data_IF_402142330597
#
_entry.id   IF_402142330597
#
_cell.length_a   1.000
_cell.length_b   1.000
_cell.length_c   1.000
_cell.angle_alpha   90.00
_cell.angle_beta   90.00
_cell.angle_gamma   90.00
#
_symmetry.space_group_name_H-M   'P 1'
#
loop_
_entity.id
_entity.type
_entity.pdbx_description
1 polymer ?
#
# COMPACT_ATOMS: atom_id res chain seq x y z
N UNK A 1 -15.46 27.56 -6.38
CA UNK A 1 -14.43 27.63 -5.94
C UNK A 1 -13.75 26.46 -4.60
N UNK A 2 -13.76 25.67 -4.99
CA UNK A 2 -13.54 24.30 -4.04
C UNK A 2 -12.01 24.91 -2.99
N UNK A 3 -11.89 25.56 -2.16
CA UNK A 3 -11.13 25.79 -1.30
C UNK A 3 -10.01 25.32 -1.40
N UNK A 4 -8.73 25.13 -2.09
CA UNK A 4 -7.12 24.39 -1.46
C UNK A 4 -7.37 23.50 -0.33
N UNK A 5 -7.70 24.06 0.88
CA UNK A 5 -7.87 22.81 1.86
C UNK A 5 -9.30 21.60 1.69
N UNK A 6 -10.48 21.96 1.28
CA UNK A 6 -11.07 20.54 1.33
C UNK A 6 -10.31 19.68 -0.11
N UNK A 7 -9.79 20.05 -0.87
CA UNK A 7 -9.05 18.85 -2.23
C UNK A 7 -8.12 18.35 -0.97
N UNK A 8 -7.37 18.81 -0.25
CA UNK A 8 -5.88 18.13 0.55
C UNK A 8 -7.47 16.85 1.20
N UNK A 9 -7.94 17.64 2.32
CA UNK A 9 -9.25 16.81 3.38
C UNK A 9 -9.66 15.21 2.55
N UNK A 10 -9.81 15.46 1.08
CA UNK A 10 -10.47 14.79 0.41
C UNK A 10 -9.26 13.70 -0.08
N UNK A 11 -8.27 14.17 -0.61
CA UNK A 11 -7.41 12.75 -1.19
C UNK A 11 -6.43 12.36 0.18
N UNK A 12 -6.84 12.59 1.26
CA UNK A 12 -5.74 12.11 3.00
C UNK A 12 -6.93 11.33 3.17
N UNK A 13 -8.19 11.56 3.10
CA UNK A 13 -9.44 10.76 3.44
C UNK A 13 -9.46 9.20 2.63
N UNK A 14 -8.86 9.63 0.77
CA UNK A 14 -8.74 8.27 0.33
C UNK A 14 -7.85 7.35 0.64
N UNK A 15 -6.44 8.03 0.69
CA UNK A 15 -5.35 7.18 1.29
C UNK A 15 -5.77 6.96 2.28
N UNK A 16 -6.36 7.38 3.65
CA UNK A 16 -6.99 6.67 4.91
C UNK A 16 -7.36 5.30 4.73
N UNK A 17 -8.48 5.54 3.77
CA UNK A 17 -9.60 4.56 3.82
C UNK A 17 -9.26 3.24 2.61
N UNK A 18 -8.18 3.68 1.55
CA UNK A 18 -7.44 2.46 0.60
C UNK A 18 -6.42 1.44 1.63
N UNK A 19 -5.69 2.62 2.72
CA UNK A 19 -4.41 1.72 3.79
C UNK A 19 -5.45 1.22 4.66
N UNK A 20 -6.77 1.70 5.36
CA UNK A 20 -6.92 1.16 6.36
C UNK A 20 -7.49 -0.81 5.59
N UNK A 21 -8.53 -0.15 3.94
CA UNK A 21 -8.90 -1.45 3.31
C UNK A 21 -7.97 -2.29 3.83
N UNK A 22 -6.84 -2.18 3.02
CA UNK A 22 -6.14 -3.36 3.04
C UNK A 22 -5.10 -3.99 3.63
N UNK A 23 -4.62 -2.83 4.76
CA UNK A 23 -3.96 -3.58 6.35
C UNK A 23 -4.96 -4.25 7.24
N UNK A 24 -6.19 -3.86 7.22
CA UNK A 24 -7.29 -4.63 7.85
C UNK A 24 -7.14 -6.04 7.20
N UNK A 25 -7.67 -6.01 6.00
CA UNK A 25 -7.90 -7.42 5.48
C UNK A 25 -6.52 -8.11 4.64
N UNK A 26 -5.56 -7.96 4.72
CA UNK A 26 -4.08 -8.33 4.97
C UNK A 26 -3.77 -9.16 6.65
N UNK A 27 -4.08 -8.29 7.31
CA UNK A 27 -4.33 -8.69 8.76
C UNK A 27 -5.46 -9.74 9.11
N UNK A 28 -6.74 -9.84 8.70
CA UNK A 28 -7.66 -10.74 8.85
C UNK A 28 -7.38 -12.00 7.65
N UNK A 29 -6.71 -11.76 6.73
CA UNK A 29 -6.36 -13.33 6.20
C UNK A 29 -4.75 -13.46 5.83
N UNK A 30 -4.58 -13.15 7.06
CA UNK A 30 -2.59 -13.04 7.11
C UNK A 30 -1.82 -14.60 6.89
N UNK A 31 -2.62 -15.82 7.04
CA UNK A 31 -2.46 -17.23 6.58
C UNK A 31 -2.04 -17.15 5.06
N UNK A 32 -3.51 -16.65 4.54
CA UNK A 32 -3.52 -16.80 3.04
C UNK A 32 -2.56 -15.53 2.29
N UNK A 33 -2.51 -14.47 3.12
CA UNK A 33 -1.20 -13.48 2.36
C UNK A 33 0.29 -14.03 2.96
N UNK A 34 0.44 -14.69 3.76
CA UNK A 34 1.80 -15.38 3.96
C UNK A 34 1.92 -16.34 2.72
N UNK A 35 0.99 -17.52 2.48
CA UNK A 35 1.18 -18.27 1.35
C UNK A 35 1.07 -17.92 0.27
N UNK A 36 0.82 -16.61 0.18
CA UNK A 36 1.10 -15.79 -1.29
C UNK A 36 2.45 -15.18 -1.30
N UNK A 37 2.94 -15.16 0.14
CA UNK A 37 4.99 -14.54 0.16
C UNK A 37 5.53 -15.93 -0.41
N UNK A 38 5.27 -17.24 -0.12
CA UNK A 38 5.50 -18.38 0.13
C UNK A 38 5.51 -18.97 -1.30
N UNK A 39 4.45 -18.27 -1.76
CA UNK A 39 4.12 -19.15 -3.54
C UNK A 39 5.15 -18.04 -4.43
N UNK A 40 5.41 -16.96 -4.05
CA UNK A 40 6.45 -16.66 -4.87
C UNK A 40 7.20 -16.43 -5.67
N UNK A 41 8.12 -16.93 -6.77
CA UNK A 41 9.06 -17.43 -7.11
C UNK A 41 10.50 -16.13 -6.93
N UNK A 42 9.79 -15.11 -6.71
CA UNK A 42 11.74 -13.79 -6.57
C UNK A 42 11.76 -13.60 -5.22
N UNK A 43 10.92 -13.97 -4.30
CA UNK A 43 11.50 -14.19 -2.86
C UNK A 43 12.13 -15.70 -1.87
N UNK A 44 13.59 -15.56 -2.40
CA UNK A 44 14.46 -16.32 -1.87
C UNK A 44 15.02 -16.42 -0.14
N UNK A 45 13.46 -15.78 0.16
CA UNK A 45 13.40 -15.39 1.97
C UNK A 45 13.33 -16.70 2.53
N UNK A 46 14.02 -17.52 3.70
CA UNK A 46 13.57 -18.50 4.60
C UNK A 46 12.36 -17.97 5.02
N UNK A 47 11.59 -18.94 5.75
CA UNK A 47 10.24 -19.15 6.25
C UNK A 47 10.07 -18.07 6.71
N UNK A 48 10.80 -18.02 8.23
CA UNK A 48 10.75 -17.09 9.15
C UNK A 48 10.42 -15.88 8.51
N UNK A 49 11.58 -15.35 7.81
CA UNK A 49 12.09 -14.03 7.09
C UNK A 49 10.01 -13.14 6.03
N UNK A 50 9.44 -14.48 5.76
CA UNK A 50 8.04 -14.29 5.20
C UNK A 50 6.95 -14.15 6.06
N UNK A 51 7.36 -15.10 7.63
CA UNK A 51 6.49 -15.24 8.69
C UNK A 51 6.24 -13.31 9.08
N UNK A 52 7.60 -12.72 9.47
CA UNK A 52 7.65 -11.58 9.62
C UNK A 52 7.51 -10.68 8.78
N UNK A 53 7.56 -10.73 7.66
CA UNK A 53 6.76 -9.56 6.76
C UNK A 53 5.33 -9.63 6.33
N UNK A 54 4.78 -10.81 6.79
CA UNK A 54 3.34 -11.19 6.85
C UNK A 54 2.64 -10.19 7.76
N UNK A 55 3.37 -10.16 8.96
CA UNK A 55 2.94 -9.14 10.28
C UNK A 55 3.51 -7.77 9.60
N UNK A 56 4.73 -7.52 10.02
CA UNK A 56 5.09 -6.33 9.33
C UNK A 56 4.55 -5.08 8.67
N UNK A 57 4.21 -5.82 7.12
CA UNK A 57 3.76 -5.23 6.45
C UNK A 57 2.61 -4.49 6.75
N UNK A 58 1.03 -5.38 7.42
CA UNK A 58 0.07 -4.36 7.17
C UNK A 58 -0.15 -3.61 8.41
N UNK A 59 1.04 -4.01 9.53
CA UNK A 59 1.60 -3.00 10.50
C UNK A 59 1.76 -1.64 10.41
N UNK A 60 2.83 -1.86 9.28
CA UNK A 60 3.55 -0.47 8.82
C UNK A 60 2.38 0.20 7.84
N UNK A 61 1.24 -0.54 7.12
CA UNK A 61 0.32 0.65 6.60
C UNK A 61 -0.61 0.47 7.66
N UNK A 62 -1.15 -0.02 8.50
CA UNK A 62 -2.05 0.78 9.72
C UNK A 62 -1.44 1.92 10.27
N UNK A 63 -0.06 1.93 10.41
CA UNK A 63 1.29 3.31 11.01
C UNK A 63 0.88 3.90 10.03
N UNK A 64 0.71 4.58 9.03
CA UNK A 64 0.46 5.27 7.75
C UNK A 64 -0.83 5.64 8.03
N UNK A 65 -2.02 4.63 8.38
CA UNK A 65 -3.29 5.22 8.18
C UNK A 65 -3.38 6.13 9.65
N UNK A 66 -2.76 5.77 10.95
CA UNK A 66 -2.98 6.44 11.84
C UNK A 66 -1.87 7.78 11.73
N UNK A 67 -0.81 8.02 11.19
CA UNK A 67 -0.02 9.10 11.23
C UNK A 67 -0.81 10.11 10.15
N UNK A 68 -1.25 9.46 9.18
CA UNK A 68 -2.80 10.61 8.09
C UNK A 68 -3.28 11.03 9.23
N UNK A 69 -3.98 10.36 10.22
CA UNK A 69 -4.91 11.37 10.87
C UNK A 69 -4.57 12.34 11.45
N UNK A 70 -3.54 12.09 11.71
CA UNK A 70 -3.15 13.26 12.89
C UNK A 70 -2.57 14.70 12.05
N UNK A 71 -2.92 15.87 12.38
CA UNK A 71 -2.87 17.11 11.47
C UNK A 71 -1.39 17.18 11.88
N UNK A 72 -0.76 17.12 12.71
CA UNK A 72 0.86 17.04 12.87
C UNK A 72 1.55 16.01 12.10
N UNK A 73 1.45 14.87 12.22
CA UNK A 73 2.06 13.55 11.61
C UNK A 73 1.92 13.31 10.09
N UNK A 74 0.57 14.04 9.46
CA UNK A 74 -0.13 13.66 8.44
C UNK A 74 1.57 13.82 7.21
N UNK A 75 2.21 14.52 6.96
CA UNK A 75 3.62 14.58 6.72
C UNK A 75 4.30 13.25 6.63
N UNK A 76 4.75 12.49 7.81
CA UNK A 76 5.30 11.57 8.22
C UNK A 76 4.56 10.45 7.27
N UNK A 77 3.08 10.38 7.46
CA UNK A 77 2.12 9.41 7.19
C UNK A 77 2.27 9.26 5.65
N UNK A 78 2.27 10.73 5.19
CA UNK A 78 1.98 10.79 3.58
C UNK A 78 3.57 9.78 2.79
N UNK A 79 4.75 10.69 3.35
CA UNK A 79 5.94 9.48 3.04
C UNK A 79 6.42 8.23 3.39
N UNK A 80 5.37 7.38 3.92
CA UNK A 80 5.83 6.88 4.71
C UNK A 80 4.54 5.45 3.57
N UNK A 81 3.66 6.13 3.51
CA UNK A 81 2.75 5.59 2.35
C UNK A 81 3.03 5.88 0.96
N UNK A 82 4.04 6.69 0.66
CA UNK A 82 4.36 6.66 -0.79
C UNK A 82 5.48 5.54 -0.64
N UNK A 83 5.96 5.38 0.05
CA UNK A 83 8.00 4.75 0.44
C UNK A 83 6.87 2.89 0.04
N UNK A 84 5.69 2.67 0.90
CA UNK A 84 4.87 1.21 0.79
C UNK A 84 4.30 1.23 -0.04
N UNK A 85 3.71 1.98 -1.23
CA UNK A 85 3.44 2.04 -2.52
C UNK A 85 4.19 1.80 -3.35
N UNK A 86 5.57 2.31 -3.41
CA UNK A 86 6.88 2.46 -4.67
C UNK A 86 7.07 0.46 -4.05
N UNK A 87 7.15 0.54 -2.83
CA UNK A 87 7.67 -1.24 -2.50
C UNK A 87 6.83 -2.16 -3.16
N UNK A 88 5.48 -2.25 -3.11
CA UNK A 88 4.85 -2.95 -3.90
C UNK A 88 4.85 -2.65 -4.97
N UNK A 89 4.91 -2.14 -5.32
CA UNK A 89 4.47 -2.31 -7.01
C UNK A 89 6.14 -2.68 -7.89
N UNK A 90 7.00 -2.26 -7.00
CA UNK A 90 8.12 -2.52 -7.65
C UNK A 90 8.17 -4.22 -7.39
N UNK A 91 7.47 -4.96 -6.32
CA UNK A 91 7.91 -5.98 -5.87
C UNK A 91 6.31 -6.63 -6.96
N UNK A 92 5.33 -6.10 -7.02
CA UNK A 92 4.27 -6.60 -7.99
C UNK A 92 5.24 -6.47 -9.51
N UNK A 93 5.58 -5.35 -9.82
CA UNK A 93 6.69 -5.71 -11.48
C UNK A 93 7.66 -6.89 -11.90
N UNK A 94 8.67 -6.66 -10.46
CA UNK A 94 9.29 -7.75 -10.32
C UNK A 94 8.96 -9.60 -10.79
N UNK A 95 7.54 -9.56 -10.17
CA UNK A 95 6.99 -10.77 -10.25
C UNK A 95 5.97 -10.93 -11.70
N UNK A 96 5.44 -9.52 -12.53
CA UNK A 96 5.14 -9.74 -13.57
C UNK A 96 6.27 -9.92 -14.59
N UNK A 97 7.46 -9.17 -14.83
CA UNK A 97 8.39 -9.47 -15.84
C UNK A 97 9.69 -10.99 -15.46
N UNK A 98 9.99 -10.88 -14.32
CA UNK A 98 10.51 -11.64 -14.06
C UNK A 98 10.42 -13.20 -13.51
N UNK A 99 9.05 -13.47 -13.13
CA UNK A 99 8.92 -14.76 -12.59
C UNK A 99 8.72 -15.50 -13.57
N UNK A 100 9.10 -16.77 -13.46
CA UNK A 100 9.30 -17.74 -14.69
C UNK A 100 7.14 -18.26 -14.97
N UNK A 101 6.61 -18.00 -13.36
CA UNK A 101 5.05 -18.44 -13.61
C UNK A 101 4.36 -16.93 -12.61
N UNK A 102 3.63 -17.31 -13.14
CA UNK A 102 2.07 -16.17 -12.11
C UNK A 102 1.26 -17.22 -10.68
N UNK A 103 2.30 -17.19 -9.77
CA UNK A 103 1.80 -17.92 -8.41
C UNK A 103 0.06 -18.00 -8.33
N UNK A 104 -0.79 -18.60 -7.56
CA UNK A 104 -1.34 -18.59 -6.78
C UNK A 104 -1.99 -17.45 -6.17
N UNK A 105 -3.20 -16.95 -6.75
CA UNK A 105 -3.91 -15.68 -5.92
C UNK A 105 -4.53 -16.10 -5.01
N UNK A 106 -3.96 -16.91 -3.97
CA UNK A 106 -4.66 -17.78 -2.95
C UNK A 106 -4.98 -17.21 -1.21
N UNK A 107 -4.56 -15.62 -1.24
CA UNK A 107 -4.53 -14.65 -0.35
C UNK A 107 -5.67 -13.89 -0.32
N UNK A 108 -7.13 -14.38 0.53
CA UNK A 108 -8.18 -13.80 1.26
C UNK A 108 -8.47 -13.03 -0.12
N UNK A 109 -8.96 -11.49 0.07
CA UNK A 109 -9.57 -10.65 -1.09
C UNK A 109 -8.47 -10.34 -2.40
N UNK A 110 -7.08 -11.07 -2.74
CA UNK A 110 -6.38 -11.27 -3.82
C UNK A 110 -6.80 -12.40 -4.02
N UNK A 111 -7.92 -13.61 -3.96
CA UNK A 111 -8.37 -14.41 -4.79
C UNK A 111 -9.62 -13.99 -5.73
N UNK A 112 -9.85 -12.65 -5.16
CA UNK A 112 -10.76 -11.84 -6.44
C UNK A 112 -10.25 -10.55 -7.49
N UNK A 113 -8.83 -10.47 -6.83
CA UNK A 113 -8.37 -9.94 -7.73
C UNK A 113 -6.81 -10.00 -8.21
N UNK A 114 -6.77 -10.03 -9.69
CA UNK A 114 -5.56 -10.00 -10.61
C UNK A 114 -4.38 -9.95 -10.05
N UNK A 115 -3.18 -9.85 -10.16
CA UNK A 115 -1.85 -9.41 -9.51
C UNK A 115 -2.01 -8.16 -10.65
N UNK A 116 -2.16 -7.98 -11.39
CA UNK A 116 -2.35 -6.76 -12.81
C UNK A 116 -3.16 -5.81 -12.19
N UNK A 117 -4.38 -6.15 -11.71
CA UNK A 117 -5.23 -5.11 -10.37
C UNK A 117 -4.81 -4.40 -9.61
N UNK A 118 -4.05 -6.03 -8.62
CA UNK A 118 -3.28 -5.09 -7.36
C UNK A 118 -2.61 -4.11 -7.63
N UNK A 119 -1.52 -4.36 -8.87
CA UNK A 119 -0.48 -3.41 -9.31
C UNK A 119 -1.05 -1.60 -10.11
N UNK A 120 -2.15 -1.73 -10.37
CA UNK A 120 -2.86 -0.60 -10.72
C UNK A 120 -3.94 -0.15 -9.43
N UNK A 121 -4.08 -0.81 -9.06
CA UNK A 121 -4.69 -0.18 -6.89
C UNK A 121 -3.56 0.49 -6.50
N UNK A 122 -2.63 0.18 -6.24
CA UNK A 122 -1.33 0.36 -5.64
C UNK A 122 -0.69 1.87 -6.56
N UNK A 123 -0.24 1.59 -7.90
CA UNK A 123 -0.19 2.77 -8.24
C UNK A 123 -0.98 4.39 -8.98
N UNK A 124 -2.44 3.82 -8.85
CA UNK A 124 -3.55 4.66 -8.46
C UNK A 124 -3.49 5.23 -7.08
N UNK A 125 -3.01 4.66 -5.91
CA UNK A 125 -2.88 4.91 -4.49
C UNK A 125 -1.27 5.57 -4.80
N UNK A 126 -0.23 5.44 -5.33
CA UNK A 126 0.96 6.51 -5.50
C UNK A 126 0.88 7.66 -5.77
N UNK A 127 -0.21 7.59 -7.52
CA UNK A 127 -0.63 8.91 -7.98
C UNK A 127 -1.02 9.92 -6.77
N UNK A 128 -2.08 9.17 -6.07
CA UNK A 128 -3.14 9.92 -5.15
C UNK A 128 -1.70 10.09 -3.93
N UNK A 129 -1.07 10.16 -3.76
CA UNK A 129 0.06 10.45 -2.64
C UNK A 129 0.84 11.42 -2.82
N UNK A 130 1.02 11.38 -4.51
CA UNK A 130 2.20 12.43 -5.09
C UNK A 130 1.35 13.66 -5.06
N UNK A 131 0.29 13.45 -5.61
CA UNK A 131 -1.10 15.04 -5.87
C UNK A 131 -1.28 15.30 -4.40
N UNK A 132 -1.47 14.96 -3.29
CA UNK A 132 -1.21 14.84 -2.06
C UNK A 132 -0.56 15.97 -1.41
N UNK A 133 0.99 15.46 -1.54
CA UNK A 133 2.36 15.83 -1.69
C UNK A 133 1.89 16.97 -1.85
N UNK A 134 2.01 17.53 -3.47
CA UNK A 134 2.46 18.42 -4.01
C UNK A 134 1.08 19.80 -3.79
N UNK A 135 0.03 19.34 -3.85
CA UNK A 135 -0.87 20.22 -3.45
C UNK A 135 -0.92 20.85 -1.89
N UNK A 136 -0.09 19.87 -1.04
CA UNK A 136 0.40 20.34 0.35
C UNK A 136 1.64 21.43 0.15
N UNK A 137 2.33 21.47 -0.12
CA UNK A 137 3.51 22.42 -1.14
C UNK A 137 2.58 23.61 -1.27
N UNK A 138 1.60 23.68 -1.94
CA UNK A 138 0.91 24.58 -2.68
C UNK A 138 0.12 25.52 -1.75
N UNK A 139 0.02 24.87 -0.30
CA UNK A 139 -1.53 25.33 0.53
C UNK A 139 0.15 25.90 1.77
N UNK A 140 0.92 25.65 2.08
CA UNK A 140 1.91 25.61 2.55
C UNK A 140 3.00 27.00 2.27
N UNK A 141 2.74 27.90 0.77
CA UNK A 141 3.69 28.75 -0.01
C UNK A 141 2.47 29.88 0.28
N UNK A 142 1.36 30.37 0.61
CA UNK A 142 0.38 31.12 0.65
C UNK A 142 -0.12 31.59 2.53
#
# INVERSE_FOLDING_TARGET
MISKRNSLVILISILVLLFTYIGINQLIFREDFELNLLNSPLLPIPETGIFLLSWFIPILELLAVFLLLWSRTYLLGLYLGIFLFIMYTSYSLGILYFASYIPCSCGGMLKFLSWKQQLWVSLGGLMIAILTFYFNKTVKKV
#
